data_IF_034679099834
#
_entry.id   IF_034679099834
#
_cell.length_a   1.000
_cell.length_b   1.000
_cell.length_c   1.000
_cell.angle_alpha   90.00
_cell.angle_beta   90.00
_cell.angle_gamma   90.00
#
_symmetry.space_group_name_H-M   'P 1'
#
loop_
_entity.id
_entity.type
_entity.pdbx_description
1 polymer ?
#
# COMPACT_ATOMS: atom_id res chain seq x y z
N UNK A 1 -7.77 -25.98 3.63
CA UNK A 1 -8.04 -24.63 3.56
C UNK A 1 -7.90 -23.44 2.19
N UNK A 2 -8.91 -23.61 1.50
CA UNK A 2 -8.44 -22.73 0.23
C UNK A 2 -9.38 -21.39 -0.16
N UNK A 3 -10.13 -21.26 0.82
CA UNK A 3 -11.24 -20.39 0.40
C UNK A 3 -11.12 -18.68 0.91
N UNK A 4 -10.00 -18.41 1.52
CA UNK A 4 -10.08 -17.11 1.52
C UNK A 4 -9.28 -16.31 0.33
N UNK A 5 -7.90 -16.96 -0.07
CA UNK A 5 -7.21 -15.95 -1.28
C UNK A 5 -8.07 -16.25 -2.76
N UNK A 6 -9.35 -16.83 -2.93
CA UNK A 6 -10.41 -16.51 -3.84
C UNK A 6 -10.80 -15.05 -3.64
N UNK A 7 -10.93 -14.50 -2.51
CA UNK A 7 -12.15 -13.10 -3.08
C UNK A 7 -11.40 -11.95 -3.00
N UNK A 8 -9.85 -12.27 -2.83
CA UNK A 8 -9.31 -10.81 -3.83
C UNK A 8 -8.87 -10.90 -4.72
N UNK A 9 -9.11 -12.08 -5.50
CA UNK A 9 -8.61 -11.80 -7.07
C UNK A 9 -9.72 -11.67 -7.42
N UNK A 10 -11.06 -11.48 -7.50
CA UNK A 10 -12.66 -11.18 -8.06
C UNK A 10 -12.57 -9.86 -8.30
N UNK A 11 -12.05 -9.29 -6.95
CA UNK A 11 -12.47 -7.79 -6.38
C UNK A 11 -11.87 -6.94 -7.18
N UNK A 12 -10.78 -6.75 -7.38
CA UNK A 12 -9.29 -5.88 -8.06
C UNK A 12 -9.56 -6.15 -9.37
N UNK A 13 -9.47 -6.93 -9.81
CA UNK A 13 -9.72 -7.35 -11.38
C UNK A 13 -10.81 -6.71 -11.97
N UNK A 14 -12.34 -6.60 -10.91
CA UNK A 14 -13.68 -5.99 -11.38
C UNK A 14 -13.18 -4.91 -11.38
N UNK A 15 -12.29 -4.76 -10.37
CA UNK A 15 -12.27 -2.97 -9.96
C UNK A 15 -11.24 -1.99 -10.90
N UNK A 16 -10.31 -2.89 -11.59
CA UNK A 16 -9.15 -2.87 -12.81
C UNK A 16 -10.28 -2.41 -14.39
N UNK A 17 -11.14 -3.54 -14.39
CA UNK A 17 -12.04 -3.86 -15.37
C UNK A 17 -12.91 -2.87 -15.82
N UNK A 18 -13.48 -2.42 -14.83
CA UNK A 18 -15.39 -1.67 -14.84
C UNK A 18 -15.16 -0.24 -14.80
N UNK A 19 -13.78 0.44 -14.68
CA UNK A 19 -13.81 1.73 -14.53
C UNK A 19 -13.72 2.39 -16.32
N UNK A 20 -13.44 1.48 -16.94
CA UNK A 20 -13.17 1.89 -19.02
C UNK A 20 -14.35 2.08 -18.72
N UNK A 21 -14.97 3.12 -18.83
CA UNK A 21 -16.35 3.92 -19.27
C UNK A 21 -15.93 5.17 -19.25
N UNK A 22 -15.40 5.59 -20.20
CA UNK A 22 -14.60 7.36 -20.80
C UNK A 22 -14.11 7.42 -19.61
N UNK A 23 -13.37 7.10 -19.42
CA UNK A 23 -12.11 7.50 -18.57
C UNK A 23 -11.15 8.36 -19.16
N UNK A 24 -10.91 9.87 -18.75
CA UNK A 24 -9.70 10.54 -18.88
C UNK A 24 -8.83 10.19 -19.03
N UNK A 25 -7.91 9.78 -20.06
CA UNK A 25 -7.02 9.24 -20.47
C UNK A 25 -5.77 9.01 -19.08
N UNK A 26 -5.14 8.14 -19.32
CA UNK A 26 -4.11 7.57 -17.75
C UNK A 26 -2.84 8.35 -18.24
N UNK A 27 -2.61 9.65 -17.24
CA UNK A 27 -1.41 10.35 -16.77
C UNK A 27 -0.70 9.32 -17.03
N UNK A 28 0.79 9.47 -17.55
CA UNK A 28 1.76 9.10 -17.01
C UNK A 28 2.93 9.98 -16.71
N UNK A 29 3.51 10.36 -15.46
CA UNK A 29 4.82 10.91 -15.27
C UNK A 29 5.63 10.46 -14.51
N UNK A 30 6.65 11.17 -14.39
CA UNK A 30 8.32 10.11 -14.00
C UNK A 30 8.29 11.14 -12.58
N UNK A 31 8.30 10.71 -11.41
CA UNK A 31 8.84 10.94 -10.10
C UNK A 31 10.25 10.63 -9.85
N UNK A 32 11.42 11.56 -9.02
CA UNK A 32 12.55 11.28 -8.96
C UNK A 32 12.39 10.78 -7.19
N UNK A 33 13.04 9.48 -7.33
CA UNK A 33 13.07 8.92 -6.17
C UNK A 33 14.86 8.57 -5.89
N UNK A 34 15.44 8.81 -4.37
CA UNK A 34 16.56 8.16 -4.08
C UNK A 34 17.40 7.08 -5.25
N UNK A 35 16.66 6.26 -6.08
CA UNK A 35 17.15 4.98 -6.24
C UNK A 35 17.03 5.47 -8.14
N UNK A 36 16.52 7.04 -8.62
CA UNK A 36 16.46 7.17 -9.69
C UNK A 36 14.85 7.33 -10.19
N UNK A 37 14.64 8.10 -11.29
CA UNK A 37 13.61 8.57 -11.46
C UNK A 37 11.99 7.08 -12.00
N UNK A 38 10.98 7.52 -11.32
CA UNK A 38 10.02 6.05 -11.06
C UNK A 38 8.85 6.68 -12.03
N UNK A 39 8.30 5.70 -12.92
CA UNK A 39 7.44 6.12 -13.75
C UNK A 39 5.72 6.04 -12.92
N UNK A 40 5.22 7.27 -12.95
CA UNK A 40 3.65 6.91 -12.16
C UNK A 40 2.34 7.04 -12.88
N UNK A 41 1.37 6.20 -13.13
CA UNK A 41 0.65 6.47 -13.68
C UNK A 41 -0.74 6.61 -13.24
N UNK A 42 -1.32 7.65 -13.57
CA UNK A 42 -2.67 8.08 -12.75
C UNK A 42 -4.25 7.26 -13.44
N UNK A 43 -4.50 6.93 -13.25
CA UNK A 43 -6.13 6.70 -13.23
C UNK A 43 -7.52 7.01 -12.89
N UNK A 44 -8.21 8.06 -13.47
CA UNK A 44 -8.97 8.59 -12.83
C UNK A 44 -10.45 7.70 -12.78
N UNK A 45 -11.05 7.43 -11.64
CA UNK A 45 -11.82 6.35 -11.46
C UNK A 45 -12.65 7.41 -11.10
N UNK A 46 -14.30 6.76 -11.13
CA UNK A 46 -15.48 7.47 -10.94
C UNK A 46 -15.74 7.30 -9.05
N UNK A 47 -16.01 8.32 -8.43
CA UNK A 47 -16.13 8.45 -7.36
C UNK A 47 -17.04 6.97 -6.91
N UNK A 48 -16.84 6.05 -5.79
CA UNK A 48 -17.29 5.35 -5.23
C UNK A 48 -17.85 6.05 -3.62
N UNK A 49 -18.70 5.31 -3.85
CA UNK A 49 -19.52 5.53 -2.09
C UNK A 49 -18.29 4.88 -1.21
N UNK A 50 -17.79 5.47 -0.55
CA UNK A 50 -16.60 4.42 1.00
C UNK A 50 -17.27 5.20 2.13
N UNK A 51 -16.81 4.14 3.03
CA UNK A 51 -17.01 4.86 3.92
C UNK A 51 -15.75 4.72 4.90
N UNK A 52 -14.91 5.82 5.54
CA UNK A 52 -13.00 5.32 5.88
C UNK A 52 -13.85 5.73 7.46
N UNK A 53 -13.54 4.51 8.50
CA UNK A 53 -13.15 4.66 9.57
C UNK A 53 -11.95 4.19 9.99
N UNK A 54 -11.60 5.36 11.52
CA UNK A 54 -10.69 4.79 11.98
C UNK A 54 -10.56 3.18 12.31
N UNK A 55 -8.95 3.09 12.53
CA UNK A 55 -8.68 1.53 12.75
C UNK A 55 -8.35 1.25 14.50
N UNK A 56 -9.68 0.65 15.04
CA UNK A 56 -9.53 0.20 16.30
C UNK A 56 -7.85 -0.91 16.58
N UNK A 57 -7.90 -0.37 18.20
CA UNK A 57 -6.61 -0.22 18.68
C UNK A 57 -6.51 -1.60 18.97
N UNK A 58 -6.60 -2.84 18.51
CA UNK A 58 -6.05 -4.19 18.53
C UNK A 58 -5.48 -4.22 16.97
N UNK A 59 -6.36 -4.12 16.07
CA UNK A 59 -5.53 -3.80 14.85
C UNK A 59 -5.13 -3.28 14.11
N UNK A 60 -5.09 -1.88 15.12
CA UNK A 60 -3.45 -0.66 14.52
C UNK A 60 -2.13 -1.96 15.57
N UNK A 61 -2.67 -2.47 16.96
CA UNK A 61 -1.30 -2.93 17.19
C UNK A 61 -1.00 -4.22 16.37
N UNK A 62 -1.74 -5.25 15.57
CA UNK A 62 -1.55 -6.00 14.72
C UNK A 62 -0.94 -5.53 13.85
N UNK A 63 -1.14 -4.81 13.40
CA UNK A 63 0.29 -3.87 11.82
C UNK A 63 1.79 -3.64 12.72
N UNK A 64 1.58 -2.91 14.08
CA UNK A 64 3.02 -3.08 14.49
C UNK A 64 3.71 -3.84 14.97
N UNK A 65 3.11 -4.82 14.84
CA UNK A 65 3.28 -6.60 15.20
C UNK A 65 3.84 -6.72 14.22
N UNK A 66 3.36 -6.54 12.97
CA UNK A 66 3.46 -6.93 11.60
C UNK A 66 4.70 -6.61 11.03
N UNK A 67 5.08 -5.13 10.76
CA UNK A 67 6.13 -4.32 10.71
C UNK A 67 7.39 -4.75 11.66
N UNK A 68 6.77 -5.25 12.59
CA UNK A 68 8.26 -5.73 13.62
C UNK A 68 9.14 -6.75 12.76
N UNK A 69 7.91 -7.82 12.24
CA UNK A 69 8.19 -8.71 11.69
C UNK A 69 8.46 -8.87 10.50
N UNK A 70 8.21 -7.85 10.07
CA UNK A 70 9.23 -7.64 8.69
C UNK A 70 10.88 -7.72 8.77
N UNK A 71 11.10 -7.25 9.80
CA UNK A 71 13.06 -7.34 9.82
C UNK A 71 13.27 -8.77 9.90
N UNK A 72 12.73 -9.73 10.37
CA UNK A 72 13.18 -11.36 9.83
C UNK A 72 13.01 -11.62 8.37
N UNK A 73 11.63 -10.90 7.85
CA UNK A 73 11.87 -11.21 6.37
C UNK A 73 13.10 -10.53 5.97
N UNK A 74 13.07 -9.04 6.13
CA UNK A 74 14.84 -8.88 5.62
C UNK A 74 16.05 -9.79 5.84
N UNK A 75 16.19 -9.89 7.51
CA UNK A 75 17.64 -10.99 7.74
C UNK A 75 17.26 -12.46 7.48
N UNK A 76 16.27 -12.69 6.55
CA UNK A 76 16.31 -13.86 6.05
C UNK A 76 16.65 -13.63 4.36
N UNK A 77 16.21 -12.62 4.07
CA UNK A 77 16.60 -12.39 2.41
C UNK A 77 17.75 -11.90 2.29
N UNK A 78 17.98 -10.49 2.92
CA UNK A 78 19.00 -9.41 3.01
C UNK A 78 19.72 -9.92 4.42
N UNK A 79 20.44 -10.35 4.54
CA UNK A 79 20.97 -10.52 5.62
C UNK A 79 22.03 -9.49 5.93
N UNK A 80 21.97 -8.81 6.92
CA UNK A 80 23.50 -7.99 7.15
C UNK A 80 22.86 -6.21 6.30
N UNK A 81 21.62 -6.42 5.98
CA UNK A 81 21.21 -5.02 5.27
C UNK A 81 20.47 -3.93 6.49
N UNK A 82 20.57 -2.43 6.04
CA UNK A 82 19.80 -1.80 6.96
C UNK A 82 18.31 -1.78 6.37
N UNK A 83 17.35 -1.38 7.38
CA UNK A 83 15.98 -1.83 7.03
C UNK A 83 15.42 -0.55 6.15
N UNK A 84 15.98 -0.13 5.19
CA UNK A 84 15.50 0.84 3.90
C UNK A 84 14.43 0.28 3.28
N UNK A 85 13.64 0.93 2.33
CA UNK A 85 12.76 0.48 1.57
C UNK A 85 13.31 -0.22 0.50
N UNK A 86 14.33 0.50 -0.09
CA UNK A 86 14.81 -0.59 -1.11
C UNK A 86 15.32 -2.02 -1.33
N UNK A 87 16.06 -2.25 0.51
CA UNK A 87 16.58 -3.65 0.73
C UNK A 87 15.42 -4.48 0.64
N UNK A 88 14.03 -4.01 1.59
CA UNK A 88 12.88 -4.94 1.45
C UNK A 88 12.30 -5.15 -0.05
N UNK A 89 12.27 -4.09 -1.15
CA UNK A 89 12.53 -4.83 -2.83
C UNK A 89 13.35 -5.83 -2.76
N UNK A 90 14.81 -5.41 -2.62
CA UNK A 90 16.01 -6.66 -2.86
C UNK A 90 14.97 -7.85 -2.27
N UNK A 91 14.76 -7.85 -0.72
CA UNK A 91 14.32 -9.11 -0.14
C UNK A 91 13.30 -10.15 -0.85
N UNK A 92 12.05 -9.08 -1.22
CA UNK A 92 11.21 -9.36 -1.75
C UNK A 92 11.49 -10.52 -3.00
N UNK A 93 12.45 -9.48 -4.10
CA UNK A 93 12.99 -10.34 -5.51
C UNK A 93 13.38 -11.31 -4.74
N UNK A 94 14.13 -11.73 -3.84
CA UNK A 94 15.14 -13.16 -3.39
C UNK A 94 14.10 -14.06 -2.94
N UNK A 95 13.01 -13.59 -2.60
CA UNK A 95 12.16 -14.28 -1.72
C UNK A 95 10.98 -14.76 -2.78
N UNK A 96 11.06 -14.11 -3.77
CA UNK A 96 10.20 -14.50 -5.26
C UNK A 96 10.80 -15.56 -5.84
N UNK A 97 12.50 -15.65 -5.65
CA UNK A 97 12.96 -16.80 -6.76
C UNK A 97 13.76 -18.02 -6.00
N UNK A 98 13.70 -17.21 -4.71
CA UNK A 98 13.46 -18.83 -3.43
C UNK A 98 12.49 -20.04 -3.91
N UNK A 99 12.67 -21.50 -4.22
CA UNK A 99 12.15 -22.24 -4.48
C UNK A 99 12.06 -22.80 -2.94
N UNK A 100 12.17 -22.91 -1.68
CA UNK A 100 11.96 -23.18 -0.32
C UNK A 100 10.81 -22.27 -0.16
N UNK A 101 10.94 -20.85 0.37
CA UNK A 101 9.85 -20.11 0.28
C UNK A 101 9.84 -19.68 1.88
N UNK A 102 10.37 -19.67 2.62
CA UNK A 102 10.39 -19.65 4.11
C UNK A 102 8.76 -18.83 4.52
N UNK A 103 8.54 -18.14 3.80
CA UNK A 103 7.16 -17.31 4.26
C UNK A 103 5.93 -17.54 2.86
N UNK A 104 5.05 -17.85 3.11
CA UNK A 104 4.05 -18.00 2.62
C UNK A 104 3.90 -16.19 1.50
N UNK A 105 3.14 -15.90 0.72
CA UNK A 105 2.39 -14.78 -0.07
C UNK A 105 1.49 -14.22 1.15
N UNK A 106 0.69 -14.90 1.58
CA UNK A 106 -0.12 -13.82 2.68
C UNK A 106 0.51 -13.45 4.15
N UNK A 107 2.06 -13.90 3.98
CA UNK A 107 2.54 -13.33 5.32
C UNK A 107 3.28 -12.23 4.69
N UNK A 108 3.60 -12.16 3.50
CA UNK A 108 4.40 -11.24 3.22
C UNK A 108 4.21 -9.67 2.61
N UNK A 109 2.83 -10.29 2.88
CA UNK A 109 1.47 -9.20 2.42
C UNK A 109 1.38 -8.57 3.49
N UNK A 110 0.94 -9.05 4.85
CA UNK A 110 0.72 -8.77 5.89
C UNK A 110 1.69 -7.89 6.23
N UNK A 111 3.19 -8.30 6.71
CA UNK A 111 4.67 -7.86 7.00
C UNK A 111 4.96 -6.55 6.10
N UNK A 112 5.12 -6.88 4.65
CA UNK A 112 5.38 -5.78 3.89
C UNK A 112 4.71 -4.60 3.68
N UNK A 113 3.34 -4.97 3.80
CA UNK A 113 2.26 -4.08 3.80
C UNK A 113 2.28 -3.10 4.99
N UNK A 114 2.45 -3.94 6.28
CA UNK A 114 2.11 -3.50 7.43
C UNK A 114 3.36 -2.43 7.67
N UNK A 115 4.90 -2.95 6.89
CA UNK A 115 5.85 -2.01 7.48
C UNK A 115 5.63 -0.87 6.13
N UNK A 116 5.42 -0.90 5.36
CA UNK A 116 5.02 0.53 4.22
C UNK A 116 4.02 1.01 4.81
N UNK A 117 3.04 0.90 5.24
CA UNK A 117 2.15 1.16 5.70
C UNK A 117 2.69 2.37 7.19
N UNK A 118 3.19 1.88 8.22
CA UNK A 118 3.61 2.27 9.10
C UNK A 118 4.73 3.59 8.82
N UNK A 119 5.66 3.15 7.65
CA UNK A 119 6.36 3.98 6.99
C UNK A 119 5.54 5.35 6.38
N UNK A 120 4.79 5.17 6.21
CA UNK A 120 3.76 6.55 5.55
C UNK A 120 3.05 7.13 6.81
N UNK A 121 2.37 6.37 7.80
CA UNK A 121 2.22 6.75 8.73
C UNK A 121 2.53 7.77 9.32
N UNK A 122 4.39 7.32 10.20
CA UNK A 122 5.02 7.65 10.67
C UNK A 122 6.03 9.23 9.98
N UNK A 123 6.13 8.71 8.84
CA UNK A 123 6.55 9.80 7.90
C UNK A 123 6.36 11.07 7.32
N UNK A 124 4.82 10.52 6.85
CA UNK A 124 4.36 11.61 6.13
C UNK A 124 2.79 11.82 6.60
N UNK A 125 2.61 12.08 8.28
CA UNK A 125 1.10 12.87 9.18
C UNK A 125 0.03 11.86 8.65
N UNK A 126 0.08 10.09 8.50
CA UNK A 126 -1.26 9.56 7.66
C UNK A 126 -1.24 9.11 8.91
N UNK A 127 -2.78 8.05 9.09
CA UNK A 127 -3.27 7.39 9.88
C UNK A 127 -3.45 5.67 9.44
N UNK A 128 -3.66 5.07 10.19
CA UNK A 128 -4.32 3.67 9.34
C UNK A 128 -6.15 3.75 9.90
N UNK A 129 -6.77 3.02 8.41
CA UNK A 129 -8.28 3.12 8.37
C UNK A 129 -8.35 2.03 7.74
N UNK A 130 -9.68 2.03 8.39
CA UNK A 130 -10.57 0.94 7.65
C UNK A 130 -11.23 1.56 6.47
N UNK A 131 -11.25 1.11 4.97
CA UNK A 131 -12.28 2.00 4.23
C UNK A 131 -12.79 0.57 3.84
N UNK A 132 -14.42 0.97 3.78
CA UNK A 132 -15.57 -0.58 3.25
C UNK A 132 -16.39 0.81 1.97
N UNK A 133 -16.30 -0.47 1.34
CA UNK A 133 -17.19 0.14 0.05
C UNK A 133 -17.79 -1.40 -0.11
N UNK A 134 -18.27 -1.19 -1.40
CA UNK A 134 -19.96 -1.76 -1.77
C UNK A 134 -19.24 -3.59 -2.01
N UNK A 135 -17.70 -3.56 -2.39
CA UNK A 135 -17.19 -4.80 -2.53
C UNK A 135 -16.72 -5.52 -1.18
N UNK A 136 -16.11 -4.56 -0.31
CA UNK A 136 -15.73 -4.95 0.90
C UNK A 136 -15.10 -4.07 2.07
N UNK A 137 -14.53 -4.77 2.89
CA UNK A 137 -13.77 -3.62 3.86
C UNK A 137 -12.01 -3.74 3.75
N UNK A 138 -11.17 -2.88 3.40
CA UNK A 138 -9.99 -3.10 2.91
C UNK A 138 -9.04 -2.04 4.16
N UNK A 139 -7.55 -2.39 4.73
CA UNK A 139 -7.16 -1.65 5.26
C UNK A 139 -6.36 -0.60 4.39
N UNK A 140 -6.51 0.49 4.80
CA UNK A 140 -5.98 1.61 3.76
C UNK A 140 -5.22 2.41 5.13
N UNK A 141 -3.84 3.51 4.67
CA UNK A 141 -3.48 4.39 5.39
C UNK A 141 -3.99 6.09 4.94
N UNK A 142 -4.54 6.89 5.55
CA UNK A 142 -4.68 7.87 5.58
C UNK A 142 -4.14 9.18 5.22
N UNK A 143 -4.27 10.59 4.68
CA UNK A 143 -3.26 11.42 5.00
C UNK A 143 -4.16 12.26 6.20
N UNK A 144 -3.87 12.84 7.39
CA UNK A 144 -4.63 13.65 7.96
C UNK A 144 -4.97 14.93 7.52
N UNK A 145 -4.21 15.10 6.62
CA UNK A 145 -4.85 16.58 5.93
C UNK A 145 -5.08 16.83 4.77
N UNK A 146 -4.95 15.69 3.56
CA UNK A 146 -5.08 15.90 2.78
C UNK A 146 -6.21 14.07 2.23
N UNK A 147 -7.26 14.52 0.98
CA UNK A 147 -7.70 13.37 0.60
C UNK A 147 -6.95 12.54 -0.57
N UNK A 148 -5.99 12.03 0.40
CA UNK A 148 -5.30 10.68 -0.05
C UNK A 148 -5.28 9.21 0.93
N UNK A 149 -5.68 8.24 0.05
CA UNK A 149 -5.03 7.03 1.25
C UNK A 149 -4.40 5.83 -0.09
N UNK A 150 -3.59 5.77 1.01
CA UNK A 150 -2.61 4.64 0.20
C UNK A 150 -3.41 3.37 0.75
N UNK A 151 -3.18 1.98 0.19
CA UNK A 151 -3.70 0.82 0.48
C UNK A 151 -2.46 -0.46 0.07
N UNK A 152 -1.55 -0.27 1.46
CA UNK A 152 0.14 -0.62 1.21
C UNK A 152 -0.18 -2.56 1.23
N UNK A 153 -1.39 -2.72 1.67
CA UNK A 153 -1.17 -4.08 1.71
C UNK A 153 -2.07 -4.90 0.44
N UNK A 154 -2.78 -4.21 -0.05
CA UNK A 154 -3.52 -4.16 -1.36
C UNK A 154 -2.45 -4.20 -2.55
N UNK A 155 -1.56 -3.41 -2.31
CA UNK A 155 -0.53 -2.74 -3.26
C UNK A 155 0.82 -3.86 -3.04
N UNK A 156 1.10 -4.80 -1.85
CA UNK A 156 2.37 -6.05 -1.49
C UNK A 156 1.41 -7.15 -2.63
N UNK A 157 0.34 -7.53 -2.93
CA UNK A 157 -0.67 -8.49 -3.20
C UNK A 157 -0.72 -8.66 -4.66
N UNK A 158 -0.72 -7.27 -5.27
CA UNK A 158 -0.93 -7.03 -6.80
C UNK A 158 0.36 -7.17 -7.06
N UNK A 159 1.58 -7.15 -6.29
CA UNK A 159 2.64 -6.71 -7.02
C UNK A 159 3.27 -8.59 -6.83
N UNK A 160 2.91 -9.05 -6.07
CA UNK A 160 2.84 -11.00 -5.95
C UNK A 160 2.01 -11.58 -7.40
N UNK A 161 1.11 -11.05 -7.73
CA UNK A 161 -0.15 -11.46 -8.55
C UNK A 161 1.16 -10.95 -9.86
N UNK A 162 1.43 -9.50 -10.24
CA UNK A 162 2.04 -9.15 -11.27
C UNK A 162 3.40 -9.54 -11.63
N UNK A 163 4.08 -9.99 -10.99
CA UNK A 163 6.02 -10.05 -10.69
C UNK A 163 6.69 -9.13 -10.81
N UNK A 164 6.13 -8.14 -10.29
CA UNK A 164 6.75 -6.46 -10.16
C UNK A 164 7.77 -6.48 -8.73
N UNK A 165 8.99 -6.23 -8.94
CA UNK A 165 9.81 -6.30 -7.39
C UNK A 165 10.52 -5.07 -7.18
N UNK A 166 10.13 -3.91 -7.51
CA UNK A 166 10.68 -2.46 -6.88
C UNK A 166 9.48 -1.44 -7.13
N UNK A 167 8.65 -2.18 -5.54
CA UNK A 167 7.47 -1.25 -5.61
C UNK A 167 7.68 -0.49 -3.93
N UNK A 168 8.55 -1.00 -3.51
CA UNK A 168 7.97 -0.51 -1.55
C UNK A 168 8.71 1.08 -1.62
N UNK A 169 10.04 1.26 -1.90
CA UNK A 169 10.47 2.56 -2.36
C UNK A 169 9.34 3.72 -3.20
N UNK A 170 9.16 3.05 -4.80
CA UNK A 170 8.18 4.09 -5.65
C UNK A 170 7.07 4.27 -5.24
N UNK A 171 6.02 3.42 -4.26
CA UNK A 171 4.95 3.93 -3.59
C UNK A 171 4.71 4.83 -2.83
N UNK A 172 5.81 4.74 -1.68
CA UNK A 172 6.17 5.63 -0.91
C UNK A 172 6.66 6.98 -1.18
N UNK A 173 7.47 7.11 -2.44
CA UNK A 173 7.64 8.31 -3.34
C UNK A 173 6.51 8.78 -3.96
N UNK A 174 5.98 8.27 -4.28
CA UNK A 174 4.46 8.68 -5.29
C UNK A 174 3.06 8.71 -4.33
N UNK A 175 3.30 8.68 -3.23
CA UNK A 175 2.37 8.79 -1.76
C UNK A 175 2.59 10.33 -1.37
N UNK A 176 3.97 10.53 -1.15
CA UNK A 176 4.92 11.51 -0.77
C UNK A 176 4.45 12.72 -1.52
N UNK A 177 5.02 12.47 -2.86
CA UNK A 177 5.02 13.75 -3.82
C UNK A 177 3.81 13.63 -4.06
N UNK A 178 2.47 12.82 -4.41
CA UNK A 178 0.90 13.26 -3.88
C UNK A 178 0.44 14.34 -2.99
N UNK A 179 1.05 13.72 -1.74
CA UNK A 179 0.85 15.05 -0.55
C UNK A 179 1.51 16.21 -1.13
N UNK A 180 2.56 15.87 -1.17
CA UNK A 180 3.45 17.60 -1.14
C UNK A 180 2.58 18.67 -2.61
N UNK A 181 2.45 18.02 -3.49
CA UNK A 181 2.02 18.67 -5.18
C UNK A 181 1.05 19.61 -4.68
N UNK A 182 -0.07 19.35 -3.28
CA UNK A 182 -0.40 20.26 -2.92
C UNK A 182 -2.34 20.76 -3.56
N UNK A 183 -2.13 19.77 -4.64
CA UNK A 183 -3.97 20.02 -5.59
C UNK A 183 -4.58 19.37 -5.16
N UNK A 184 -4.68 18.03 -4.15
CA UNK A 184 -5.25 17.23 -3.25
C UNK A 184 -5.88 19.01 -2.14
N UNK A 185 -7.53 18.06 -2.60
CA UNK A 185 -8.63 18.86 -1.35
C UNK A 185 -8.21 18.22 0.10
N UNK A 186 -8.03 19.45 0.70
CA UNK A 186 -7.91 19.26 2.35
C UNK A 186 -9.57 18.66 2.94
N UNK A 187 -8.76 17.70 3.62
CA UNK A 187 -9.94 16.84 4.37
C UNK A 187 -10.38 17.99 5.42
N UNK A 188 -11.96 18.29 5.17
CA UNK A 188 -13.10 19.14 6.26
C UNK A 188 -13.40 18.14 7.06
N UNK A 189 -13.08 16.96 7.73
CA UNK A 189 -12.77 16.57 8.79
C UNK A 189 -12.68 16.87 10.23
N UNK A 190 -11.95 18.14 9.60
CA UNK A 190 -11.59 18.75 11.66
C UNK A 190 -12.06 20.13 11.82
N UNK A 191 -13.40 20.25 12.72
CA UNK A 191 -13.58 21.11 13.61
C UNK A 191 -15.16 21.22 14.26
N UNK A 192 -15.71 20.15 14.29
CA UNK A 192 -16.51 20.51 15.88
C UNK A 192 -15.46 20.55 17.02
N UNK A 193 -14.92 21.80 17.68
CA UNK A 193 -14.22 21.85 18.79
C UNK A 193 -15.60 21.90 19.64
N UNK A 194 -14.84 21.57 20.90
CA UNK A 194 -15.86 21.16 21.97
C UNK A 194 -15.07 21.86 23.36
#
# INVERSE_FOLDING_TARGET
>A
MKAHTMRSKKFFSQLLARFIGKAKQAETREIDTPAGPVPITTFPVAPVSQQVRSLDAGRLKRMHELDAAAAQFLTVYCYGSSPTLKAYDEAFRRWRKDKSRDFSDEAVIEMLGAHLGNRLASDLDMEWVEVIDEYGTDLGVRSRKYEVIAFPLASVAKRIENYDDNFMEGIYYATMTTIDDGQMKRNTTTETEC
#
